data_IF_173098957634
#
_entry.id   IF_173098957634
#
_cell.length_a   1.000
_cell.length_b   1.000
_cell.length_c   1.000
_cell.angle_alpha   90.00
_cell.angle_beta   90.00
_cell.angle_gamma   90.00
#
_symmetry.space_group_name_H-M   'P 1'
#
loop_
_entity.id
_entity.type
_entity.pdbx_description
1 polymer ?
#
# COMPACT_ATOMS: atom_id res chain seq x y z
N UNK A 1 5.01 -20.08 19.25
CA UNK A 1 5.44 -18.51 18.91
C UNK A 1 4.99 -17.99 19.89
N UNK A 2 5.81 -17.24 21.15
CA UNK A 2 5.11 -15.86 21.80
C UNK A 2 4.75 -14.93 21.57
N UNK A 3 3.62 -14.29 20.94
CA UNK A 3 3.74 -13.01 20.68
C UNK A 3 4.38 -12.15 21.74
N UNK A 4 5.35 -11.04 21.42
CA UNK A 4 6.17 -10.21 21.95
C UNK A 4 5.18 -9.81 22.74
N UNK A 5 5.56 -10.03 24.12
CA UNK A 5 5.13 -9.72 25.66
C UNK A 5 4.79 -7.96 25.51
N UNK A 6 4.06 -7.61 25.90
CA UNK A 6 3.72 -5.99 26.69
C UNK A 6 4.96 -5.91 26.99
N UNK A 7 5.95 -6.45 27.76
CA UNK A 7 6.93 -6.40 28.95
C UNK A 7 8.09 -6.06 28.24
N UNK A 8 8.03 -7.02 26.29
CA UNK A 8 9.13 -7.09 25.72
C UNK A 8 9.05 -6.00 25.28
N UNK A 9 8.33 -4.99 24.82
CA UNK A 9 7.75 -3.39 23.73
C UNK A 9 8.38 -2.52 24.54
N UNK A 10 8.29 -2.67 26.34
CA UNK A 10 8.60 -1.82 27.40
C UNK A 10 10.30 -1.91 27.30
N UNK A 11 10.91 -3.27 27.10
CA UNK A 11 12.43 -3.22 27.30
C UNK A 11 13.02 -2.80 26.07
N UNK A 12 12.51 -3.12 24.82
CA UNK A 12 13.14 -2.09 23.73
C UNK A 12 13.45 -0.94 23.43
N UNK A 13 12.59 0.24 24.20
CA UNK A 13 12.28 1.62 24.05
C UNK A 13 13.58 1.88 24.51
N UNK A 14 14.13 1.75 26.00
CA UNK A 14 15.42 2.35 26.54
C UNK A 14 16.67 1.64 25.85
N UNK A 15 16.90 0.41 25.15
CA UNK A 15 18.17 0.23 24.54
C UNK A 15 18.07 0.97 23.05
N UNK A 16 16.85 1.01 22.59
CA UNK A 16 16.94 1.84 20.95
C UNK A 16 17.10 3.45 20.97
N UNK A 17 16.56 3.76 21.68
CA UNK A 17 16.88 5.48 21.91
C UNK A 17 18.14 5.74 22.69
N UNK A 18 19.10 5.07 23.32
CA UNK A 18 20.26 5.07 24.05
C UNK A 18 21.46 4.44 23.66
N UNK A 19 21.17 3.45 22.74
CA UNK A 19 22.28 2.58 22.30
C UNK A 19 22.86 2.78 20.62
N UNK A 20 21.74 3.72 20.30
CA UNK A 20 21.87 4.27 18.88
C UNK A 20 22.86 5.22 18.07
N UNK A 21 23.18 6.01 19.25
CA UNK A 21 23.83 7.34 18.89
C UNK A 21 24.78 6.95 19.92
N UNK A 22 26.35 6.90 19.35
CA UNK A 22 27.64 7.48 20.20
C UNK A 22 27.77 8.96 21.05
N UNK A 23 27.19 8.75 22.42
CA UNK A 23 27.47 9.80 23.00
C UNK A 23 28.42 9.58 24.29
N UNK A 24 29.38 10.49 24.27
CA UNK A 24 30.21 10.43 25.06
C UNK A 24 30.21 10.27 26.84
N UNK A 25 29.22 11.02 26.85
CA UNK A 25 28.67 10.88 28.61
C UNK A 25 27.33 10.92 29.10
N UNK A 26 27.26 10.25 30.07
CA UNK A 26 25.83 10.17 30.70
C UNK A 26 24.47 11.22 31.00
N UNK A 27 25.91 12.48 31.23
CA UNK A 27 25.08 13.32 32.16
C UNK A 27 24.04 14.17 30.89
N UNK A 28 25.05 14.29 29.84
CA UNK A 28 24.09 15.21 28.78
C UNK A 28 23.02 13.91 28.39
N UNK A 29 22.91 13.09 28.81
CA UNK A 29 21.77 11.97 28.28
C UNK A 29 20.61 12.62 28.44
N UNK A 30 20.01 13.64 30.02
CA UNK A 30 18.88 14.16 29.95
C UNK A 30 19.00 15.58 29.70
N UNK A 31 19.15 16.38 29.43
CA UNK A 31 19.69 17.55 29.35
C UNK A 31 19.34 18.58 27.71
N UNK A 32 19.93 17.59 26.48
CA UNK A 32 20.26 17.98 25.50
C UNK A 32 18.74 17.09 24.62
N UNK A 33 18.11 15.79 25.52
CA UNK A 33 17.19 15.02 24.96
C UNK A 33 15.75 15.99 24.67
N UNK A 34 15.76 16.59 25.89
CA UNK A 34 14.40 17.43 26.26
C UNK A 34 14.89 18.46 25.26
N UNK A 35 15.69 19.12 25.45
CA UNK A 35 15.89 20.38 24.04
C UNK A 35 15.74 20.32 22.74
N UNK A 36 15.75 19.31 22.07
CA UNK A 36 15.86 19.16 20.59
C UNK A 36 15.26 18.12 19.81
N UNK A 37 14.98 16.78 20.40
CA UNK A 37 15.26 15.29 19.62
C UNK A 37 13.71 15.08 19.64
N UNK A 38 13.34 15.15 18.11
CA UNK A 38 12.74 14.22 18.06
C UNK A 38 12.80 12.60 17.59
N UNK A 39 12.55 12.00 17.98
CA UNK A 39 13.21 10.64 17.45
C UNK A 39 12.01 9.81 16.92
N UNK A 40 12.17 9.20 15.03
CA UNK A 40 11.71 9.08 14.00
C UNK A 40 11.58 7.63 14.34
N UNK A 41 11.18 7.03 14.99
CA UNK A 41 11.03 5.21 15.13
C UNK A 41 11.00 4.78 13.49
N UNK A 42 11.67 3.93 13.11
CA UNK A 42 11.87 3.55 11.92
C UNK A 42 11.94 2.11 11.47
N UNK A 43 11.02 1.78 12.50
CA UNK A 43 11.19 0.35 12.06
C UNK A 43 9.90 -0.36 11.90
N UNK A 44 9.31 -1.64 11.20
CA UNK A 44 8.59 -2.07 9.88
C UNK A 44 6.95 -1.53 10.32
N UNK A 45 6.43 -0.72 10.07
CA UNK A 45 5.43 -0.33 10.37
C UNK A 45 4.07 -1.14 9.75
N UNK A 46 4.26 -2.64 10.38
CA UNK A 46 2.73 -2.60 10.35
C UNK A 46 1.71 -2.22 10.94
N UNK A 47 0.60 -2.16 10.50
CA UNK A 47 -0.40 -1.47 11.37
C UNK A 47 -0.43 -1.71 12.70
N UNK A 48 -0.50 -3.12 12.80
CA UNK A 48 -0.77 -3.28 14.72
C UNK A 48 0.54 -2.76 15.31
N UNK A 49 1.91 -2.55 15.02
CA UNK A 49 2.91 -1.96 15.92
C UNK A 49 2.28 -0.51 16.00
N UNK A 50 2.04 0.17 14.80
CA UNK A 50 1.61 1.50 15.05
C UNK A 50 0.67 1.81 16.12
N UNK A 51 -0.27 0.63 15.93
CA UNK A 51 -1.17 0.92 17.22
C UNK A 51 -1.23 0.91 18.42
N UNK A 52 -0.19 -0.54 18.72
CA UNK A 52 0.68 -0.55 19.80
C UNK A 52 1.62 0.85 20.62
N UNK A 53 2.37 0.98 19.57
CA UNK A 53 2.90 2.36 19.94
C UNK A 53 2.13 3.46 20.38
N UNK A 54 0.73 3.20 19.60
CA UNK A 54 -0.39 4.88 20.01
C UNK A 54 -0.95 4.19 21.28
N UNK A 55 -1.62 3.18 21.72
CA UNK A 55 -1.87 2.61 22.80
C UNK A 55 -0.87 2.74 24.06
N UNK A 56 0.69 2.53 24.16
CA UNK A 56 1.48 3.25 24.66
C UNK A 56 1.91 4.19 25.43
N UNK A 57 1.15 5.27 23.97
CA UNK A 57 0.94 6.86 24.40
C UNK A 57 0.03 7.40 24.88
N UNK A 58 -1.21 6.71 25.00
CA UNK A 58 -2.37 6.41 25.79
C UNK A 58 -2.12 6.13 27.19
N UNK A 59 -1.28 4.46 27.39
CA UNK A 59 -1.55 4.70 29.05
C UNK A 59 -0.37 5.53 29.94
N UNK A 60 0.75 6.02 28.76
CA UNK A 60 1.59 6.61 29.14
C UNK A 60 1.12 8.28 29.53
N UNK A 61 -0.41 8.64 29.29
CA UNK A 61 -0.68 10.30 28.82
C UNK A 61 -0.61 11.21 30.19
N UNK A 62 -0.21 10.30 31.37
CA UNK A 62 -0.42 11.01 32.89
C UNK A 62 0.59 11.16 33.12
N UNK A 63 2.27 10.42 33.09
CA UNK A 63 3.25 10.50 33.07
C UNK A 63 4.02 12.10 33.34
N UNK A 64 4.97 11.97 34.06
CA UNK A 64 5.57 13.11 34.70
C UNK A 64 6.00 14.09 34.20
N UNK A 65 6.79 14.52 33.09
CA UNK A 65 7.20 14.53 31.91
C UNK A 65 6.74 14.39 30.30
N UNK A 66 6.90 15.25 29.30
CA UNK A 66 7.07 15.12 28.05
C UNK A 66 7.89 13.60 27.17
N UNK A 67 8.58 13.27 28.27
CA UNK A 67 9.65 11.99 27.53
C UNK A 67 8.81 11.44 28.14
N UNK A 68 9.04 10.79 29.11
CA UNK A 68 7.96 9.72 29.53
C UNK A 68 6.47 9.46 29.38
N UNK A 69 5.62 10.55 28.88
CA UNK A 69 4.47 10.67 28.03
C UNK A 69 4.79 10.07 26.48
N UNK A 70 6.15 10.24 25.90
CA UNK A 70 6.57 9.76 24.60
C UNK A 70 5.94 10.90 23.69
N UNK A 71 6.13 11.64 24.23
CA UNK A 71 4.70 13.19 23.22
C UNK A 71 6.02 13.43 21.86
N UNK A 72 7.39 13.15 22.20
CA UNK A 72 8.18 13.04 21.08
C UNK A 72 8.53 11.59 19.84
N UNK A 73 7.41 10.75 19.98
CA UNK A 73 6.94 9.72 18.70
C UNK A 73 6.26 10.14 18.23
N UNK A 74 6.41 9.86 16.50
CA UNK A 74 6.14 10.03 15.56
C UNK A 74 5.70 8.94 14.83
N UNK A 75 5.05 8.27 14.97
CA UNK A 75 3.98 6.66 13.95
C UNK A 75 4.01 6.97 12.36
N UNK A 76 4.35 7.03 11.45
CA UNK A 76 3.83 7.05 10.24
C UNK A 76 3.79 5.38 9.69
N UNK A 77 2.70 5.00 9.38
CA UNK A 77 2.34 3.71 8.83
C UNK A 77 3.67 3.29 7.57
N UNK A 78 3.71 2.36 7.23
CA UNK A 78 4.52 1.43 6.18
C UNK A 78 4.05 1.69 4.59
N UNK A 79 4.43 2.65 4.04
CA UNK A 79 3.82 2.47 2.56
C UNK A 79 3.55 1.09 1.89
N UNK A 80 4.56 -0.09 2.27
CA UNK A 80 4.27 -1.12 1.19
C UNK A 80 3.12 -2.21 2.11
N UNK A 81 3.05 -2.25 3.46
CA UNK A 81 1.94 -2.50 4.16
C UNK A 81 0.21 -1.92 3.70
N UNK A 82 0.96 -0.99 3.38
CA UNK A 82 -0.65 0.11 2.87
C UNK A 82 -1.09 0.17 1.37
N UNK A 83 0.08 -0.48 0.80
CA UNK A 83 -0.39 -1.24 -0.71
C UNK A 83 -0.68 -2.53 -0.83
N UNK A 84 -0.17 -3.35 -0.09
CA UNK A 84 -0.79 -5.00 0.29
C UNK A 84 -2.43 -4.83 0.75
N UNK A 85 -2.37 -3.85 1.80
CA UNK A 85 -4.05 -3.89 2.44
C UNK A 85 -4.79 -2.96 0.74
N UNK A 86 -4.38 -2.05 0.10
CA UNK A 86 -5.13 -1.48 -0.84
C UNK A 86 -5.37 -3.11 -1.94
N UNK A 87 -4.22 -3.61 -2.46
CA UNK A 87 -5.09 -4.54 -3.17
C UNK A 87 -5.70 -5.73 -2.43
N UNK A 88 -5.86 -5.89 -1.29
CA UNK A 88 -6.34 -6.77 -0.65
C UNK A 88 -8.02 -6.53 -0.92
N UNK A 89 -8.04 -4.94 -0.74
CA UNK A 89 -9.35 -4.41 -0.76
C UNK A 89 -9.90 -4.70 -2.13
N UNK A 90 -9.29 -4.61 -3.18
CA UNK A 90 -9.53 -4.74 -4.49
C UNK A 90 -9.85 -6.29 -4.89
N UNK A 91 -8.96 -7.24 -4.47
CA UNK A 91 -9.58 -8.39 -4.15
C UNK A 91 -10.54 -8.95 -3.52
N UNK A 92 -10.84 -8.39 -2.07
CA UNK A 92 -12.14 -8.79 -1.79
C UNK A 92 -13.07 -8.36 -2.57
N UNK A 93 -13.32 -6.87 -2.96
CA UNK A 93 -14.11 -5.91 -3.54
C UNK A 93 -14.65 -6.66 -4.87
N UNK A 94 -13.77 -7.00 -5.84
CA UNK A 94 -14.00 -7.56 -7.10
C UNK A 94 -13.80 -9.18 -7.77
N UNK A 95 -13.45 -10.12 -6.36
CA UNK A 95 -13.54 -11.94 -6.74
C UNK A 95 -13.90 -12.23 -7.47
N UNK A 96 -15.93 -11.88 -6.86
CA UNK A 96 -16.31 -13.08 -8.45
C UNK A 96 -16.27 -14.48 -8.40
N UNK A 97 -17.01 -14.94 -9.14
CA UNK A 97 -17.04 -16.47 -9.10
C UNK A 97 -16.12 -16.26 -10.58
N UNK A 98 -15.52 -18.05 -10.42
CA UNK A 98 -14.59 -18.55 -11.85
C UNK A 98 -15.54 -18.39 -13.24
N UNK A 99 -16.42 -18.39 -13.74
CA UNK A 99 -17.13 -18.24 -14.42
C UNK A 99 -18.62 -16.98 -14.87
N UNK A 100 -17.41 -15.89 -13.81
CA UNK A 100 -18.07 -14.47 -13.73
C UNK A 100 -17.68 -13.65 -14.84
N UNK A 101 -17.61 -12.11 -14.10
CA UNK A 101 -16.70 -11.13 -14.84
C UNK A 101 -15.78 -10.72 -13.90
N UNK A 102 -15.62 -11.35 -12.33
CA UNK A 102 -14.66 -10.66 -12.08
C UNK A 102 -13.09 -10.90 -12.12
N UNK A 103 -12.20 -11.02 -11.19
CA UNK A 103 -11.15 -11.04 -10.82
C UNK A 103 -10.65 -12.63 -10.73
N UNK A 104 -11.25 -13.59 -9.78
CA UNK A 104 -11.81 -14.76 -10.11
C UNK A 104 -11.42 -15.33 -11.14
N UNK A 105 -12.22 -15.51 -12.60
CA UNK A 105 -12.40 -15.07 -14.23
C UNK A 105 -10.82 -14.98 -14.97
N UNK A 106 -10.46 -14.07 -14.12
CA UNK A 106 -9.50 -13.54 -14.74
C UNK A 106 -8.04 -14.11 -14.19
N UNK A 107 -8.29 -14.68 -12.89
CA UNK A 107 -7.05 -15.23 -12.42
C UNK A 107 -7.05 -16.70 -12.83
N UNK A 108 -7.77 -17.34 -13.38
CA UNK A 108 -8.30 -18.69 -13.99
C UNK A 108 -7.73 -18.66 -15.50
N UNK A 109 -8.00 -17.72 -15.94
CA UNK A 109 -7.44 -17.47 -17.41
C UNK A 109 -6.12 -17.48 -17.79
N UNK A 110 -5.99 -16.47 -16.63
CA UNK A 110 -4.04 -16.52 -16.82
C UNK A 110 -3.60 -17.64 -15.59
N UNK A 111 -4.25 -18.22 -15.30
CA UNK A 111 -3.45 -20.13 -14.60
C UNK A 111 -3.17 -19.48 -13.20
N UNK A 112 -3.37 -18.43 -12.72
CA UNK A 112 -2.58 -17.52 -11.71
C UNK A 112 -3.41 -19.00 -10.13
N UNK A 113 -2.48 -19.15 -9.86
CA UNK A 113 -3.04 -20.31 -8.70
C UNK A 113 -2.96 -19.64 -7.43
N UNK A 114 -3.71 -20.08 -6.38
CA UNK A 114 -3.25 -19.38 -5.24
C UNK A 114 -3.80 -18.10 -4.75
N UNK A 115 -4.66 -17.52 -5.75
CA UNK A 115 -5.14 -16.61 -5.67
C UNK A 115 -6.96 -15.97 -5.30
N UNK A 116 -7.54 -17.36 -5.16
CA UNK A 116 -8.88 -17.56 -4.62
C UNK A 116 -8.89 -17.21 -3.34
N UNK A 117 -8.31 -17.02 -2.39
CA UNK A 117 -8.48 -16.96 -1.28
C UNK A 117 -7.28 -15.90 -0.81
N UNK A 118 -7.69 -14.88 0.07
CA UNK A 118 -6.69 -13.89 0.99
C UNK A 118 -5.77 -14.78 1.49
N UNK A 119 -4.34 -14.88 1.28
CA UNK A 119 -3.01 -15.76 2.17
C UNK A 119 -2.49 -14.17 2.74
N UNK A 120 -1.68 -14.29 3.97
CA UNK A 120 -0.81 -13.38 4.49
C UNK A 120 0.76 -13.82 4.41
N UNK A 121 0.72 -15.09 3.99
CA UNK A 121 2.27 -15.69 4.12
C UNK A 121 2.55 -15.89 2.53
N UNK A 122 3.61 -15.72 2.37
CA UNK A 122 4.74 -16.49 1.18
C UNK A 122 4.25 -15.60 -0.41
N UNK A 123 3.47 -15.43 -1.52
CA UNK A 123 3.99 -15.11 -2.88
C UNK A 123 2.79 -14.30 -3.14
N UNK A 124 2.00 -14.36 -2.14
CA UNK A 124 0.34 -14.25 -2.42
C UNK A 124 0.20 -12.90 -2.93
N UNK A 125 0.89 -11.62 -1.96
CA UNK A 125 0.71 -10.45 -2.41
C UNK A 125 1.64 -9.95 -3.64
N UNK A 126 2.77 -10.54 -3.99
CA UNK A 126 3.45 -10.28 -5.41
C UNK A 126 2.91 -10.78 -6.58
N UNK A 127 1.93 -11.61 -6.57
CA UNK A 127 1.37 -12.76 -7.66
C UNK A 127 -0.06 -11.42 -7.96
N UNK A 128 -0.77 -11.15 -6.43
CA UNK A 128 -1.96 -10.33 -6.69
C UNK A 128 -2.15 -9.20 -7.18
N UNK A 129 -0.57 -8.16 -6.70
CA UNK A 129 -0.47 -7.10 -7.24
C UNK A 129 0.00 -7.36 -8.77
N UNK A 130 0.81 -8.47 -9.36
CA UNK A 130 1.03 -8.51 -10.73
C UNK A 130 -0.18 -8.42 -11.64
N UNK A 131 -1.61 -9.53 -11.25
CA UNK A 131 -2.21 -9.71 -11.89
C UNK A 131 -3.33 -8.56 -11.69
N UNK A 132 -3.15 -7.88 -10.48
CA UNK A 132 -3.99 -6.20 -11.30
C UNK A 132 -3.37 -5.49 -11.83
N UNK A 133 -2.27 -5.26 -12.36
CA UNK A 133 -1.87 -5.06 -13.36
C UNK A 133 -2.08 -5.43 -14.93
N UNK A 134 -1.82 -6.54 -14.86
CA UNK A 134 -2.60 -7.07 -16.05
C UNK A 134 -4.09 -6.91 -16.24
N UNK A 135 -4.76 -7.24 -15.58
CA UNK A 135 -6.41 -6.80 -15.85
C UNK A 135 -6.19 -5.53 -15.83
N UNK A 136 -5.42 -4.30 -15.29
CA UNK A 136 -6.25 -3.19 -15.28
C UNK A 136 -5.61 -3.19 -16.89
N UNK A 137 -4.61 -3.43 -16.91
CA UNK A 137 -3.73 -2.88 -18.28
C UNK A 137 -4.32 -3.74 -19.78
N UNK A 138 -5.48 -4.61 -19.20
CA UNK A 138 -5.87 -5.24 -20.20
C UNK A 138 -7.03 -4.91 -20.65
N UNK A 139 -8.09 -4.02 -19.51
CA UNK A 139 -9.23 -3.22 -19.37
C UNK A 139 -8.98 -1.77 -20.35
N UNK A 140 -7.80 -0.96 -19.90
CA UNK A 140 -7.78 -0.03 -20.69
C UNK A 140 -7.45 -0.29 -22.37
N UNK A 141 -6.33 -1.54 -22.07
CA UNK A 141 -6.37 -1.28 -23.68
C UNK A 141 -7.58 -1.89 -24.52
N UNK A 142 -8.42 -2.77 -23.91
CA UNK A 142 -9.84 -2.78 -24.32
C UNK A 142 -10.90 -1.86 -24.38
N UNK A 143 -10.54 -0.73 -23.40
CA UNK A 143 -11.18 0.74 -23.72
C UNK A 143 -10.61 1.38 -24.70
N UNK A 144 -9.12 1.35 -25.36
CA UNK A 144 -9.01 1.91 -26.37
C UNK A 144 -9.30 0.90 -27.84
N UNK A 145 -9.63 0.07 -27.95
CA UNK A 145 -9.67 -0.48 -28.77
C UNK A 145 -11.04 -0.35 -29.11
N UNK A 146 -12.20 -0.03 -28.08
CA UNK A 146 -13.14 0.34 -27.86
C UNK A 146 -13.78 1.72 -28.67
N UNK A 147 -12.97 2.83 -28.18
CA UNK A 147 -13.30 4.02 -28.44
C UNK A 147 -12.14 4.48 -29.59
N UNK A 148 -11.25 3.82 -29.76
CA UNK A 148 -10.58 4.07 -31.26
C UNK A 148 -11.12 3.16 -32.28
N UNK A 149 -12.28 2.61 -32.15
CA UNK A 149 -13.01 2.12 -33.26
C UNK A 149 -11.86 0.98 -34.22
N UNK A 150 -10.81 0.30 -33.57
CA UNK A 150 -9.93 -0.22 -34.31
C UNK A 150 -9.36 -1.81 -33.60
N UNK A 151 -9.44 -2.55 -34.62
CA UNK A 151 -9.47 -4.13 -34.20
C UNK A 151 -7.86 -4.75 -33.39
N UNK A 152 -6.67 -3.51 -33.66
CA UNK A 152 -5.71 -3.58 -33.19
C UNK A 152 -5.21 -2.39 -32.25
N UNK A 153 -4.29 -2.21 -31.62
CA UNK A 153 -3.92 -1.07 -30.92
C UNK A 153 -2.36 -0.55 -31.46
N UNK A 154 -1.88 -1.42 -32.61
CA UNK A 154 -1.28 -0.70 -33.72
C UNK A 154 -1.39 0.19 -34.91
N UNK A 155 -3.41 -0.14 -35.12
CA UNK A 155 -4.21 1.12 -35.93
C UNK A 155 -4.09 2.23 -35.39
N UNK A 156 -3.67 2.30 -33.67
CA UNK A 156 -3.87 3.51 -33.50
C UNK A 156 -2.83 4.06 -33.19
N UNK A 157 -1.98 3.73 -34.21
CA UNK A 157 -0.79 5.18 -34.55
C UNK A 157 -1.08 5.66 -36.21
N UNK A 158 -2.48 5.38 -36.84
CA UNK A 158 -2.99 6.35 -37.79
C UNK A 158 -3.53 7.84 -37.51
N UNK A 159 -3.37 7.96 -35.56
CA UNK A 159 -4.09 8.58 -35.22
C UNK A 159 -3.46 9.50 -34.72
N UNK A 160 -3.37 10.85 -34.80
CA UNK A 160 -2.72 12.25 -34.36
C UNK A 160 -2.80 12.13 -32.70
N UNK A 161 -1.31 13.30 -32.35
CA UNK A 161 -1.64 13.16 -30.63
C UNK A 161 -1.98 13.42 -29.92
N UNK A 162 -2.97 14.80 -30.52
CA UNK A 162 -4.06 15.53 -30.40
C UNK A 162 -5.21 14.55 -30.12
N UNK A 163 -5.93 13.50 -31.71
CA UNK A 163 -6.87 12.40 -31.43
C UNK A 163 -6.37 11.71 -29.80
N UNK A 164 -5.35 10.74 -30.20
CA UNK A 164 -4.71 10.39 -28.96
C UNK A 164 -5.25 11.09 -27.47
N UNK A 165 -4.91 12.60 -27.54
CA UNK A 165 -5.31 12.86 -25.95
C UNK A 165 -6.82 13.08 -25.54
N UNK A 166 -7.66 13.34 -26.93
CA UNK A 166 -9.14 13.26 -27.20
C UNK A 166 -9.59 12.00 -26.38
N UNK A 167 -9.24 10.91 -27.32
CA UNK A 167 -9.43 9.74 -26.52
C UNK A 167 -9.21 9.10 -25.82
N UNK A 168 -7.67 9.33 -24.77
CA UNK A 168 -7.64 9.05 -24.07
C UNK A 168 -8.76 9.98 -22.38
N UNK A 169 -8.72 11.30 -23.25
CA UNK A 169 -9.76 11.83 -22.11
C UNK A 169 -11.48 11.34 -22.02
N UNK A 170 -12.00 10.87 -23.52
CA UNK A 170 -13.28 9.84 -23.79
C UNK A 170 -12.59 8.87 -22.98
N UNK A 171 -12.10 7.94 -22.75
CA UNK A 171 -12.09 6.69 -22.55
C UNK A 171 -11.79 7.06 -20.67
N UNK A 172 -11.14 8.19 -20.20
CA UNK A 172 -11.55 8.55 -18.59
C UNK A 172 -12.99 8.87 -17.94
N UNK A 173 -13.38 10.00 -18.95
CA UNK A 173 -15.22 10.24 -18.78
C UNK A 173 -15.90 9.06 -18.47
N UNK A 174 -15.84 7.85 -20.12
CA UNK A 174 -16.93 7.09 -20.40
C UNK A 174 -16.54 5.74 -19.56
N UNK A 175 -15.39 5.42 -19.44
CA UNK A 175 -14.95 4.20 -18.37
C UNK A 175 -14.35 4.13 -17.17
N UNK A 176 -13.97 5.36 -16.37
CA UNK A 176 -13.36 5.21 -15.01
C UNK A 176 -13.70 6.45 -14.33
N UNK A 177 -15.12 7.08 -14.48
CA UNK A 177 -15.48 7.97 -13.82
C UNK A 177 -16.86 7.55 -12.76
N UNK A 178 -16.77 8.30 -11.91
CA UNK A 178 -18.18 7.94 -11.23
C UNK A 178 -19.53 8.42 -11.27
N UNK A 179 -18.95 9.46 -12.24
CA UNK A 179 -20.07 9.93 -13.60
C UNK A 179 -20.92 9.82 -14.58
N UNK A 180 -19.64 8.49 -15.04
CA UNK A 180 -20.11 7.32 -16.06
C UNK A 180 -21.35 6.79 -15.41
N UNK A 181 -20.73 6.06 -13.89
CA UNK A 181 -21.17 5.20 -13.39
C UNK A 181 -23.06 5.55 -13.28
N UNK A 182 -22.68 6.83 -12.38
CA UNK A 182 -23.87 7.36 -12.01
C UNK A 182 -24.80 7.48 -13.36
N UNK A 183 -24.55 8.28 -14.49
CA UNK A 183 -25.28 8.37 -16.02
C UNK A 183 -25.86 6.45 -16.25
N UNK A 184 -25.17 5.50 -15.53
CA UNK A 184 -25.88 3.95 -16.19
C UNK A 184 -26.38 3.80 -15.45
N UNK A 185 -26.46 4.11 -13.99
CA UNK A 185 -27.82 3.86 -13.42
C UNK A 185 -28.94 4.55 -13.46
N UNK A 186 -28.93 5.59 -13.30
CA UNK A 186 -29.90 7.01 -14.22
C UNK A 186 -30.72 6.12 -14.95
N UNK A 187 -30.30 4.85 -16.25
CA UNK A 187 -31.10 5.25 -17.18
C UNK A 187 -32.85 3.61 -17.14
N UNK A 188 -33.21 3.78 -17.26
CA UNK A 188 -34.52 2.83 -16.68
C UNK A 188 -33.39 1.22 -16.85
N UNK A 189 -34.30 0.45 -15.77
CA UNK A 189 -33.88 -0.93 -15.53
C UNK A 189 -33.46 -1.79 -16.90
N UNK A 190 -34.16 -1.71 -17.87
CA UNK A 190 -34.35 -2.47 -18.99
C UNK A 190 -32.77 -1.75 -20.17
N UNK A 191 -32.72 -0.38 -19.75
CA UNK A 191 -31.48 -0.03 -20.27
C UNK A 191 -30.08 -0.23 -19.84
N UNK A 192 -30.12 -0.47 -18.26
CA UNK A 192 -28.90 -0.57 -17.69
C UNK A 192 -28.35 -1.85 -17.87
N UNK A 193 -27.01 -1.77 -17.70
CA UNK A 193 -25.43 -2.94 -18.28
C UNK A 193 -24.79 -3.26 -16.95
N UNK A 194 -25.36 -4.14 -16.01
CA UNK A 194 -24.49 -4.02 -15.02
C UNK A 194 -23.09 -4.70 -14.98
N UNK A 195 -22.99 -4.84 -16.00
CA UNK A 195 -21.70 -5.74 -15.83
C UNK A 195 -20.87 -4.38 -17.05
N UNK A 196 -21.17 -3.83 -17.23
CA UNK A 196 -20.33 -2.60 -17.88
C UNK A 196 -20.15 -1.27 -16.56
N UNK A 197 -21.14 -1.52 -15.71
CA UNK A 197 -20.92 -0.80 -14.70
C UNK A 197 -20.05 -1.04 -13.64
N UNK A 198 -20.11 -2.27 -13.77
CA UNK A 198 -18.59 -2.69 -12.67
C UNK A 198 -17.68 -2.46 -13.29
N UNK A 199 -17.55 -2.86 -14.33
CA UNK A 199 -16.27 -2.80 -15.22
C UNK A 199 -15.76 -1.36 -15.18
N UNK A 200 -16.62 -0.48 -15.02
CA UNK A 200 -16.58 1.14 -15.20
C UNK A 200 -15.80 1.68 -14.01
N UNK A 201 -16.74 0.86 -12.59
CA UNK A 201 -16.77 1.13 -11.54
C UNK A 201 -14.88 0.28 -10.75
N UNK A 202 -14.53 -0.83 -11.54
CA UNK A 202 -13.02 -1.57 -11.63
C UNK A 202 -12.07 -0.51 -12.14
N UNK A 203 -12.22 0.25 -13.24
CA UNK A 203 -11.12 1.22 -13.87
C UNK A 203 -11.41 2.27 -13.11
N UNK A 204 -12.18 3.31 -12.63
CA UNK A 204 -12.32 4.56 -11.27
C UNK A 204 -11.52 4.29 -10.24
N UNK A 205 -11.73 2.54 -9.96
CA UNK A 205 -10.72 2.61 -8.56
C UNK A 205 -9.89 2.03 -8.75
N UNK A 206 -9.02 1.03 -9.81
CA UNK A 206 -7.72 0.69 -9.85
C UNK A 206 -6.76 1.70 -10.45
N UNK A 207 -7.31 2.61 -11.36
CA UNK A 207 -6.51 3.65 -11.37
C UNK A 207 -5.37 4.50 -10.04
N UNK A 208 -5.75 4.61 -9.31
CA UNK A 208 -5.26 4.88 -7.92
C UNK A 208 -4.49 4.57 -7.12
N UNK A 209 -4.53 3.18 -7.32
CA UNK A 209 -3.67 1.86 -7.32
C UNK A 209 -2.18 1.42 -8.14
N UNK A 210 -2.88 1.37 -9.70
CA UNK A 210 -1.32 1.93 -10.42
C UNK A 210 -0.88 3.32 -10.47
N UNK A 211 -1.08 4.49 -9.83
CA UNK A 211 -0.58 5.39 -9.61
C UNK A 211 0.18 5.22 -7.84
N UNK A 212 -0.69 4.73 -7.03
CA UNK A 212 0.19 4.58 -6.04
C UNK A 212 1.73 3.51 -6.31
N UNK A 213 1.67 2.68 -7.11
CA UNK A 213 2.86 1.65 -7.60
C UNK A 213 3.70 2.19 -8.43
N UNK A 214 3.13 3.28 -8.99
CA UNK A 214 4.22 3.99 -10.01
C UNK A 214 4.64 5.44 -8.89
N UNK A 215 4.14 6.23 -8.17
CA UNK A 215 4.56 7.32 -7.33
C UNK A 215 5.96 6.35 -6.48
N UNK A 216 5.54 5.20 -5.86
CA UNK A 216 6.16 4.87 -4.89
C UNK A 216 7.94 4.51 -5.53
N UNK A 217 7.64 3.90 -7.10
CA UNK A 217 8.45 3.54 -7.68
C UNK A 217 9.59 5.03 -8.12
N UNK A 218 9.06 6.10 -8.00
CA UNK A 218 9.41 7.44 -9.07
C UNK A 218 9.80 8.14 -7.49
N UNK A 219 9.13 7.83 -6.41
CA UNK A 219 9.94 8.72 -5.31
C UNK A 219 9.05 9.97 -5.09
N UNK A 220 7.68 9.99 -6.00
CA UNK A 220 6.86 11.29 -6.11
C UNK A 220 5.66 10.89 -4.81
N UNK A 221 6.45 11.58 -3.25
CA UNK A 221 5.88 11.59 -2.15
C UNK A 221 4.72 12.49 -2.18
N UNK A 222 4.62 13.97 -2.89
CA UNK A 222 3.76 14.89 -3.29
C UNK A 222 2.27 13.69 -4.06
N UNK A 223 2.39 12.76 -5.23
CA UNK A 223 1.61 12.01 -5.14
C UNK A 223 0.88 11.25 -4.43
N UNK A 224 1.83 10.60 -3.64
CA UNK A 224 1.12 9.42 -2.27
C UNK A 224 0.60 10.29 -1.48
N UNK A 225 0.96 11.54 -1.05
CA UNK A 225 -0.17 11.99 0.13
C UNK A 225 -1.58 12.22 -0.51
N UNK A 226 -1.37 12.54 -2.19
CA UNK A 226 -2.66 13.38 -2.35
C UNK A 226 -3.64 12.24 -2.71
N UNK A 227 -3.01 10.52 -2.70
CA UNK A 227 -4.22 9.38 -2.83
C UNK A 227 -4.34 8.84 -1.56
N UNK A 228 -3.84 9.29 -0.78
CA UNK A 228 -4.67 9.41 1.09
C UNK A 228 -5.58 9.82 1.20
N UNK A 229 -6.80 10.65 0.37
CA UNK A 229 -8.07 10.98 1.06
C UNK A 229 -8.57 9.80 -0.06
N UNK A 230 -8.82 9.54 -0.80
CA UNK A 230 -9.23 8.21 -1.60
C UNK A 230 -9.12 6.87 -1.41
N UNK A 231 -7.97 6.33 -0.70
CA UNK A 231 -7.71 5.04 -0.35
C UNK A 231 -7.90 4.78 0.93
N UNK A 232 -8.52 6.21 1.93
CA UNK A 232 -9.11 6.55 3.34
C UNK A 232 -10.50 6.56 2.89
N UNK A 233 -11.56 6.63 2.25
CA UNK A 233 -12.91 6.02 1.48
C UNK A 233 -13.05 4.92 1.11
N UNK A 234 -12.07 4.65 0.51
CA UNK A 234 -12.20 3.06 0.02
C UNK A 234 -11.51 1.83 1.17
N UNK A 235 -10.74 2.12 2.22
CA UNK A 235 -10.57 1.49 3.44
C UNK A 235 -11.80 1.50 4.22
N UNK A 236 -12.46 2.37 4.58
CA UNK A 236 -13.90 2.78 5.50
C UNK A 236 -14.82 1.96 4.41
N UNK A 237 -15.24 1.74 3.41
CA UNK A 237 -16.03 1.07 2.33
C UNK A 237 -15.38 -0.39 2.18
N UNK A 238 -14.30 -0.84 2.40
CA UNK A 238 -13.89 -2.26 2.34
C UNK A 238 -13.98 -3.28 4.11
N UNK A 239 -14.22 -2.08 4.35
CA UNK A 239 -14.25 -2.61 5.96
C UNK A 239 -12.69 -2.48 7.01
N UNK A 240 -11.67 -1.79 6.27
CA UNK A 240 -10.54 -1.97 6.57
C UNK A 240 -10.24 -0.40 7.39
N UNK A 241 -11.07 -0.62 9.00
CA UNK A 241 -10.51 0.10 9.43
C UNK A 241 -9.38 1.13 10.12
N UNK A 242 -8.62 -0.05 10.78
CA UNK A 242 -7.49 0.35 10.58
C UNK A 242 -6.78 1.14 9.99
N UNK A 243 -6.64 0.67 8.41
CA UNK A 243 -5.85 1.69 7.59
C UNK A 243 -6.83 2.56 7.80
N UNK A 244 -7.68 2.83 7.31
CA UNK A 244 -8.63 4.05 7.33
C UNK A 244 -8.42 4.77 8.27
N UNK A 245 -8.16 4.68 9.61
CA UNK A 245 -7.56 5.54 10.91
C UNK A 245 -5.92 5.86 10.26
N UNK A 246 -5.13 4.83 10.02
CA UNK A 246 -3.84 5.39 9.37
C UNK A 246 -3.73 6.50 8.23
N UNK A 247 -4.54 6.36 7.30
CA UNK A 247 -4.39 7.59 6.30
C UNK A 247 -5.12 8.80 7.34
N UNK A 248 -6.43 9.10 8.41
CA UNK A 248 -6.57 10.52 8.94
C UNK A 248 -5.61 10.24 9.56
N UNK A 249 -5.06 9.95 10.47
CA UNK A 249 -3.68 9.98 11.61
C UNK A 249 -2.23 10.80 10.65
N UNK A 250 -2.35 10.35 9.64
CA UNK A 250 -1.25 10.53 9.32
C UNK A 250 -1.72 12.13 8.13
N UNK A 251 -2.70 12.47 7.47
CA UNK A 251 -3.46 13.52 7.26
C UNK A 251 -3.42 14.78 8.08
N UNK A 252 -3.89 14.22 9.45
CA UNK A 252 -3.83 15.19 10.37
C UNK A 252 -2.72 15.60 11.29
N UNK A 253 -1.85 14.10 11.10
CA UNK A 253 -0.29 14.56 11.65
C UNK A 253 0.26 16.21 10.51
N UNK A 254 0.11 15.72 9.33
CA UNK A 254 0.77 16.49 8.57
C UNK A 254 0.56 17.76 7.65
N UNK A 255 -0.92 18.24 7.97
CA UNK A 255 -1.58 19.62 8.04
C UNK A 255 -2.24 19.99 8.82
N UNK A 256 -2.27 19.33 10.27
CA UNK A 256 -2.63 20.04 11.46
C UNK A 256 -1.93 20.23 12.64
N UNK A 257 -0.94 19.56 13.37
CA UNK A 257 -0.66 19.26 14.56
C UNK A 257 1.11 19.10 14.35
N UNK A 258 1.67 18.64 12.84
CA UNK A 258 3.25 18.11 13.24
C UNK A 258 3.69 19.97 12.40
N UNK A 259 5.01 20.45 13.34
CA UNK A 259 5.67 21.64 12.49
C UNK A 259 5.92 21.51 11.06
N UNK A 260 5.77 22.25 10.29
CA UNK A 260 6.22 22.20 8.80
C UNK A 260 8.01 21.29 8.76
N UNK A 261 8.61 21.47 9.49
CA UNK A 261 10.44 21.16 9.44
C UNK A 261 10.13 19.25 9.65
N UNK A 262 9.11 19.06 10.35
CA UNK A 262 8.70 17.37 11.11
C UNK A 262 8.11 17.42 9.58
N UNK A 263 7.17 17.49 9.37
CA UNK A 263 5.73 17.07 8.05
C UNK A 263 7.12 16.86 6.89
N UNK A 264 7.54 17.59 6.65
CA UNK A 264 9.26 17.72 5.34
C UNK A 264 9.83 16.38 6.03
N UNK A 265 10.41 16.53 7.11
CA UNK A 265 11.14 15.18 7.28
C UNK A 265 10.11 13.50 7.05
N UNK A 266 8.75 13.93 7.67
CA UNK A 266 8.35 12.13 7.21
C UNK A 266 8.38 12.04 5.75
N UNK A 267 7.74 13.15 5.26
CA UNK A 267 7.30 13.10 3.91
C UNK A 267 9.16 12.63 2.96
N UNK A 268 10.40 13.29 3.24
CA UNK A 268 11.46 13.41 2.41
C UNK A 268 11.91 12.23 2.71
N UNK A 269 11.96 11.53 4.27
CA UNK A 269 12.81 10.72 4.67
C UNK A 269 12.14 9.55 6.14
N UNK A 270 10.78 9.70 5.27
CA UNK A 270 10.67 8.12 6.55
C UNK A 270 9.36 7.37 5.31
N UNK A 271 8.90 8.05 4.04
CA UNK A 271 8.14 7.09 3.22
C UNK A 271 9.42 6.20 2.49
N UNK A 272 10.08 6.86 1.42
CA UNK A 272 10.50 6.30 0.71
C UNK A 272 11.94 6.44 0.63
N UNK A 273 12.53 5.01 0.60
CA UNK A 273 13.94 4.98 0.15
C UNK A 273 14.61 4.50 -1.20
N UNK A 274 16.00 4.73 -1.75
CA UNK A 274 16.34 3.68 -2.83
C UNK A 274 18.37 3.54 -2.40
N UNK A 275 18.66 2.71 -2.41
CA UNK A 275 19.71 2.13 -2.28
C UNK A 275 20.56 2.16 -3.52
N UNK A 276 20.28 2.31 -4.98
CA UNK A 276 20.97 2.36 -6.36
C UNK A 276 20.89 3.88 -6.37
N UNK A 277 20.17 4.74 -6.08
CA UNK A 277 20.26 5.87 -6.36
C UNK A 277 19.45 6.23 -8.24
N UNK A 278 18.96 5.12 -8.57
CA UNK A 278 18.84 4.98 -9.86
C UNK A 278 17.27 5.58 -9.92
N UNK A 279 16.89 6.60 -11.03
CA UNK A 279 15.53 6.62 -11.53
C UNK A 279 14.63 5.44 -11.44
N UNK A 280 13.04 5.42 -11.03
CA UNK A 280 12.18 4.21 -10.94
C UNK A 280 12.73 3.27 -9.89
N UNK A 281 13.50 3.25 -9.07
CA UNK A 281 14.30 2.51 -8.13
C UNK A 281 14.14 2.49 -6.55
N UNK A 282 12.88 3.63 -5.81
CA UNK A 282 12.38 3.55 -4.63
C UNK A 282 11.77 2.68 -4.30
N UNK A 283 11.82 2.17 -2.85
CA UNK A 283 11.00 1.52 -2.42
C UNK A 283 10.65 1.81 -1.17
N UNK A 284 9.36 1.76 -0.67
CA UNK A 284 8.72 1.68 0.66
C UNK A 284 9.80 1.42 2.01
N UNK A 285 10.19 2.64 3.21
CA UNK A 285 10.92 1.78 4.01
C UNK A 285 11.01 0.26 4.65
N UNK A 286 9.50 0.37 5.03
CA UNK A 286 8.92 0.03 5.67
C UNK A 286 9.12 -2.37 5.12
N UNK A 287 9.24 -2.27 3.56
CA UNK A 287 9.67 -3.04 2.59
C UNK A 287 11.07 -3.19 3.09
N UNK A 288 11.71 -2.53 2.63
CA UNK A 288 13.19 -2.85 2.83
C UNK A 288 13.46 -2.64 4.21
N UNK A 289 12.57 -2.73 5.18
CA UNK A 289 13.36 -3.39 7.01
C UNK A 289 12.45 -4.72 6.58
N UNK A 290 11.47 -4.92 6.44
CA UNK A 290 10.55 -6.60 5.73
C UNK A 290 11.78 -7.78 5.13
N UNK A 291 12.90 -6.83 4.39
CA UNK A 291 14.31 -7.63 3.07
C UNK A 291 15.22 -8.06 4.74
N UNK A 292 15.53 -7.07 5.28
CA UNK A 292 16.01 -7.00 6.70
C UNK A 292 16.04 -7.82 7.49
N UNK A 293 14.52 -7.83 7.88
CA UNK A 293 14.27 -9.13 8.83
C UNK A 293 14.31 -10.23 8.21
N UNK A 294 13.69 -10.70 6.96
CA UNK A 294 13.97 -11.80 6.25
C UNK A 294 15.11 -12.61 6.06
N UNK A 295 16.19 -11.26 6.07
CA UNK A 295 17.88 -11.52 6.05
C UNK A 295 18.44 -11.95 7.50
N UNK A 296 18.00 -11.74 8.28
CA UNK A 296 18.07 -11.99 9.69
C UNK A 296 18.01 -13.14 10.70
N UNK A 297 16.29 -13.46 9.88
CA UNK A 297 15.46 -14.62 10.62
C UNK A 297 15.76 -16.14 9.45
N UNK A 298 15.92 -15.82 8.29
CA UNK A 298 15.49 -16.73 7.59
C UNK A 298 16.90 -17.11 6.03
N UNK A 299 17.15 -15.96 5.73
CA UNK A 299 18.64 -16.08 4.95
C UNK A 299 19.84 -16.32 5.62
N UNK A 300 20.58 -15.74 6.25
CA UNK A 300 21.61 -15.89 6.80
C UNK A 300 21.81 -16.37 8.14
N UNK A 301 20.78 -16.79 8.46
CA UNK A 301 20.41 -18.31 9.68
C UNK A 301 21.22 -19.00 9.63
N UNK A 302 22.29 -18.68 10.68
CA UNK A 302 23.65 -19.49 11.06
C UNK A 302 23.06 -20.70 12.21
N UNK A 303 22.05 -20.46 13.03
CA UNK A 303 21.75 -21.16 14.00
C UNK A 303 20.25 -21.22 14.44
N UNK A 304 19.61 -22.09 15.18
CA UNK A 304 18.17 -22.57 15.13
C UNK A 304 17.09 -21.23 15.58
N UNK A 305 16.24 -21.63 16.42
CA UNK A 305 15.28 -20.87 17.41
C UNK A 305 15.99 -19.92 18.49
N UNK A 306 16.78 -20.36 18.78
CA UNK A 306 17.62 -19.94 20.51
C UNK A 306 18.75 -19.11 20.40
N UNK A 307 18.74 -18.43 19.37
CA UNK A 307 19.74 -17.29 19.14
C UNK A 307 19.83 -16.39 20.31
N UNK A 308 21.08 -16.41 20.17
CA UNK A 308 21.57 -15.10 21.66
C UNK A 308 21.41 -13.89 21.01
N UNK A 309 21.38 -13.06 21.85
CA UNK A 309 21.72 -11.15 21.61
C UNK A 309 22.90 -11.13 20.94
N UNK A 310 24.00 -11.70 21.48
CA UNK A 310 25.12 -11.41 21.44
C UNK A 310 25.84 -12.13 20.31
N UNK A 311 25.11 -12.76 19.78
CA UNK A 311 25.30 -13.64 18.13
C UNK A 311 24.44 -12.32 17.17
N UNK A 312 23.22 -11.98 17.62
CA UNK A 312 22.61 -11.08 16.91
C UNK A 312 23.30 -9.53 16.53
N UNK A 313 23.83 -9.27 17.54
CA UNK A 313 24.85 -8.07 17.63
C UNK A 313 26.03 -8.45 16.84
N UNK A 314 26.62 -9.53 16.84
CA UNK A 314 27.66 -9.80 15.30
C UNK A 314 27.47 -10.00 14.39
N UNK A 315 26.04 -10.62 13.90
CA UNK A 315 25.77 -10.92 12.47
C UNK A 315 25.14 -9.85 11.99
N UNK A 316 24.40 -8.79 12.86
CA UNK A 316 23.37 -7.75 11.91
C UNK A 316 24.33 -6.93 11.20
N UNK A 317 25.29 -6.57 11.84
CA UNK A 317 26.57 -5.54 11.05
C UNK A 317 26.91 -6.03 9.97
N UNK A 318 27.22 -7.62 9.92
CA UNK A 318 27.87 -8.55 8.77
C UNK A 318 27.08 -8.74 8.05
N UNK A 319 25.68 -8.73 7.88
CA UNK A 319 25.02 -9.23 6.38
C UNK A 319 25.17 -8.71 5.16
N UNK A 320 25.23 -6.71 5.16
CA UNK A 320 25.45 -6.07 4.11
C UNK A 320 26.61 -6.48 3.30
N UNK A 321 27.68 -7.18 4.32
CA UNK A 321 28.68 -7.34 3.54
C UNK A 321 28.83 -8.68 3.41
N UNK A 322 27.89 -9.71 3.85
CA UNK A 322 27.70 -10.82 3.47
C UNK A 322 26.70 -11.12 1.95
N UNK A 323 25.90 -10.45 1.77
CA UNK A 323 25.09 -9.97 1.04
C UNK A 323 26.35 -9.80 -0.63
N UNK A 324 27.01 -8.51 -0.41
CA UNK A 324 27.82 -7.99 -1.05
C UNK A 324 28.81 -9.09 -1.93
N UNK A 325 29.10 -9.84 -0.95
CA UNK A 325 30.15 -11.21 -1.40
C UNK A 325 28.96 -12.07 -1.93
N UNK A 326 27.97 -12.59 -1.43
CA UNK A 326 27.31 -13.43 -2.58
C UNK A 326 27.05 -13.20 -3.68
N UNK A 327 26.54 -11.74 -4.01
CA UNK A 327 26.30 -11.09 -5.36
C UNK A 327 27.47 -11.10 -5.87
N UNK A 328 28.44 -11.02 -5.53
CA UNK A 328 29.85 -10.73 -6.23
C UNK A 328 30.16 -12.02 -6.83
N UNK A 329 29.93 -13.06 -5.86
CA UNK A 329 30.61 -14.68 -6.46
C UNK A 329 29.37 -15.05 -7.07
N UNK A 330 28.20 -14.95 -7.00
CA UNK A 330 26.93 -15.14 -7.96
C UNK A 330 27.28 -14.59 -9.50
N UNK A 331 27.95 -13.27 -9.76
CA UNK A 331 28.44 -12.70 -10.68
C UNK A 331 29.43 -13.31 -11.27
N UNK A 332 30.69 -13.38 -10.78
CA UNK A 332 31.80 -13.36 -10.90
C UNK A 332 31.26 -15.53 -11.83
N UNK A 333 31.04 -16.27 -11.07
CA UNK A 333 30.37 -17.58 -11.55
C UNK A 333 29.48 -17.93 -12.23
N UNK A 334 28.67 -16.33 -12.65
CA UNK A 334 27.37 -16.81 -13.79
C UNK A 334 26.35 -17.57 -13.06
N UNK A 335 26.31 -18.15 -12.13
CA UNK A 335 25.36 -19.13 -10.71
C UNK A 335 23.95 -18.95 -10.77
N UNK A 336 23.51 -17.57 -11.67
CA UNK A 336 21.95 -17.29 -12.02
C UNK A 336 21.20 -18.04 -12.15
N UNK A 337 20.86 -18.93 -11.51
CA UNK A 337 19.68 -19.97 -11.72
C UNK A 337 18.26 -19.51 -11.95
N UNK A 338 18.01 -18.43 -11.83
CA UNK A 338 17.04 -17.61 -12.22
C UNK A 338 17.30 -16.33 -12.61
N UNK A 339 17.01 -15.95 -14.38
CA UNK A 339 17.43 -14.25 -14.28
C UNK A 339 16.48 -13.49 -13.22
N UNK A 340 17.34 -12.10 -12.57
CA UNK A 340 17.06 -11.20 -11.72
C UNK A 340 15.88 -10.09 -12.50
N UNK A 341 15.77 -10.35 -13.68
CA UNK A 341 14.71 -9.87 -14.67
C UNK A 341 13.78 -10.81 -15.23
N UNK A 342 11.97 -10.08 -14.61
CA UNK A 342 10.92 -10.80 -15.09
C UNK A 342 10.94 -11.16 -16.50
N UNK A 343 10.80 -11.95 -17.55
CA UNK A 343 10.44 -11.73 -18.61
C UNK A 343 9.12 -11.56 -19.50
N UNK A 344 9.33 -10.05 -20.33
CA UNK A 344 8.17 -9.43 -21.09
C UNK A 344 7.55 -10.36 -21.42
N UNK A 345 8.01 -11.76 -22.38
CA UNK A 345 7.09 -12.27 -23.30
C UNK A 345 6.16 -13.19 -22.70
N UNK A 346 5.86 -13.66 -21.36
CA UNK A 346 5.10 -14.39 -20.94
C UNK A 346 3.79 -12.84 -20.71
N UNK A 347 4.32 -11.58 -19.82
CA UNK A 347 3.28 -10.73 -19.74
C UNK A 347 2.82 -10.16 -20.99
N UNK A 348 3.27 -10.20 -21.90
CA UNK A 348 2.48 -9.70 -23.35
C UNK A 348 0.93 -10.59 -23.53
N UNK A 349 1.44 -12.12 -23.54
CA UNK A 349 0.25 -13.09 -23.55
C UNK A 349 -0.76 -13.39 -23.09
N UNK A 350 -0.53 -13.38 -21.75
CA UNK A 350 -1.37 -12.88 -20.47
C UNK A 350 -2.13 -11.69 -20.87
N UNK A 351 -1.73 -10.74 -20.79
CA UNK A 351 -2.70 -9.54 -21.35
C UNK A 351 -3.21 -9.72 -22.45
N UNK A 352 -2.81 -10.22 -23.61
CA UNK A 352 -3.49 -10.56 -24.40
C UNK A 352 -4.94 -10.66 -24.69
N UNK A 353 -4.52 -12.19 -24.01
CA UNK A 353 -5.48 -13.52 -23.45
C UNK A 353 -6.83 -12.87 -22.94
N UNK A 354 -6.61 -11.84 -21.49
CA UNK A 354 -7.16 -10.97 -21.14
C UNK A 354 -8.16 -10.00 -21.92
N UNK A 355 -7.25 -8.89 -22.89
CA UNK A 355 -7.65 -8.23 -23.79
C UNK A 355 -8.54 -8.75 -24.64
N UNK A 356 -8.88 -9.92 -25.28
CA UNK A 356 -9.56 -10.76 -26.20
C UNK A 356 -10.97 -11.02 -25.38
N UNK A 357 -10.93 -11.05 -23.58
CA UNK A 357 -12.42 -11.48 -22.81
C UNK A 357 -12.96 -9.89 -22.82
N UNK A 358 -12.11 -9.18 -22.67
CA UNK A 358 -12.63 -7.60 -22.49
C UNK A 358 -13.12 -6.91 -23.03
N UNK A 359 -13.06 -7.13 -24.87
CA UNK A 359 -13.48 -6.13 -26.03
C UNK A 359 -15.13 -5.68 -25.75
N UNK A 360 -15.75 -6.85 -25.53
CA UNK A 360 -16.88 -6.55 -25.62
C UNK A 360 -17.97 -6.00 -23.96
N UNK A 361 -17.07 -5.82 -22.64
CA UNK A 361 -17.25 -5.59 -21.48
C UNK A 361 -17.39 -4.05 -21.58
N UNK A 362 -17.07 -3.76 -21.84
CA UNK A 362 -16.78 -1.98 -22.67
C UNK A 362 -17.78 -1.08 -23.33
N UNK A 363 -18.28 -2.35 -24.29
CA UNK A 363 -20.01 -1.76 -25.19
C UNK A 363 -20.73 -2.29 -24.12
N UNK A 364 -21.76 -0.97 -24.93
CA UNK A 364 -23.22 -1.17 -24.05
C UNK A 364 -23.54 -1.68 -24.52
N UNK A 365 -24.32 -2.66 -23.84
CA UNK A 365 -25.42 -4.13 -24.19
C UNK A 365 -26.51 -3.77 -23.06
N UNK A 366 -27.18 -3.20 -23.53
CA UNK A 366 -29.13 -2.49 -23.14
C UNK A 366 -29.35 -4.10 -21.85
N UNK A 367 -29.91 -4.60 -21.15
CA UNK A 367 -30.17 -5.11 -19.66
C UNK A 367 -29.67 -6.10 -19.58
N UNK A 368 -28.04 -6.71 -19.42
CA UNK A 368 -26.62 -7.07 -19.61
C UNK A 368 -26.81 -6.94 -17.57
N UNK A 369 -27.13 -8.07 -16.85
CA UNK A 369 -26.81 -8.57 -15.32
C UNK A 369 -26.10 -9.14 -15.08
N UNK A 370 -25.70 -8.78 -13.96
CA UNK A 370 -24.42 -9.31 -13.37
C UNK A 370 -25.30 -10.68 -12.02
N UNK A 371 -24.91 -11.87 -12.53
CA UNK A 371 -25.23 -12.77 -11.04
C UNK A 371 -25.23 -12.13 -9.67
N UNK A 372 -25.77 -12.13 -8.45
CA UNK A 372 -25.58 -11.85 -7.22
C UNK A 372 -24.20 -11.87 -6.59
N UNK A 373 -23.47 -13.03 -6.64
CA UNK A 373 -22.15 -13.10 -6.20
C UNK A 373 -21.27 -12.78 -7.32
N UNK A 374 -21.41 -12.14 -8.10
CA UNK A 374 -20.57 -11.30 -9.43
C UNK A 374 -20.25 -9.61 -8.90
N UNK A 375 -21.34 -9.49 -8.19
CA UNK A 375 -21.48 -7.58 -8.01
C UNK A 375 -21.01 -7.40 -6.74
N UNK A 376 -19.79 -6.55 -7.09
CA UNK A 376 -19.04 -5.44 -6.73
C UNK A 376 -19.94 -4.66 -5.99
N UNK A 377 -19.63 -4.28 -4.43
CA UNK A 377 -20.04 -2.99 -4.00
C UNK A 377 -19.19 -2.23 -4.33
N UNK A 378 -19.55 -0.54 -3.93
CA UNK A 378 -19.29 0.70 -4.42
C UNK A 378 -18.54 1.11 -3.32
N UNK A 379 -17.34 0.80 -2.39
CA UNK A 379 -16.79 1.08 -1.43
C UNK A 379 -16.00 2.48 -1.37
N UNK A 380 -16.06 3.03 -2.70
CA UNK A 380 -16.01 4.47 -2.20
C UNK A 380 -17.08 4.97 -1.77
N UNK A 381 -18.29 4.67 -2.18
CA UNK A 381 -19.34 5.55 -1.48
C UNK A 381 -19.82 4.84 -0.27
N UNK A 382 -19.76 3.80 -0.19
CA UNK A 382 -20.12 2.90 1.17
C UNK A 382 -18.94 3.99 2.08
N UNK A 383 -17.48 4.17 1.78
CA UNK A 383 -16.75 4.97 2.57
C UNK A 383 -17.33 6.51 2.61
N UNK A 384 -17.39 7.08 1.44
CA UNK A 384 -18.33 8.37 1.61
C UNK A 384 -19.15 8.50 2.72
N UNK A 385 -20.76 7.59 2.67
CA UNK A 385 -21.61 7.51 3.35
C UNK A 385 -21.39 7.45 4.18
N UNK A 386 -20.59 6.26 5.01
CA UNK A 386 -19.95 6.34 6.39
C UNK A 386 -19.17 7.62 6.64
N UNK A 387 -18.59 8.32 5.69
CA UNK A 387 -17.30 9.48 6.43
C UNK A 387 -18.83 10.63 6.76
N UNK A 388 -19.93 10.84 5.94
CA UNK A 388 -21.10 12.04 5.80
C UNK A 388 -21.98 11.03 7.41
N UNK A 389 -22.31 10.42 7.04
CA UNK A 389 -23.40 10.15 8.15
C UNK A 389 -23.20 8.63 9.08
N UNK A 390 -22.22 8.50 9.13
CA UNK A 390 -22.30 7.09 9.57
C UNK A 390 -21.12 7.39 10.87
N UNK A 391 -20.94 8.59 11.24
CA UNK A 391 -20.47 9.05 12.63
C UNK A 391 -18.98 8.49 12.79
N UNK A 392 -18.42 8.11 11.82
CA UNK A 392 -16.95 7.32 11.28
C UNK A 392 -16.07 8.81 12.23
N UNK A 393 -16.41 9.80 11.73
CA UNK A 393 -15.24 11.05 11.80
C UNK A 393 -15.30 11.45 13.55
N UNK A 394 -16.82 11.30 13.89
CA UNK A 394 -16.89 11.72 14.82
C UNK A 394 -16.07 10.90 16.20
N UNK A 395 -16.65 9.45 16.11
CA UNK A 395 -15.82 8.11 16.83
C UNK A 395 -14.14 8.51 16.58
N UNK A 396 -13.42 9.11 15.33
CA UNK A 396 -12.50 8.74 15.62
C UNK A 396 -12.29 10.00 16.46
N UNK A 397 -12.74 10.73 15.87
CA UNK A 397 -12.49 12.51 16.96
C UNK A 397 -12.23 12.11 18.43
N UNK A 398 -13.54 11.32 18.94
CA UNK A 398 -13.69 11.02 20.32
C UNK A 398 -12.75 10.39 20.82
N UNK A 399 -12.51 8.82 20.11
CA UNK A 399 -11.24 8.01 20.64
C UNK A 399 -10.24 9.00 20.75
N UNK A 400 -9.54 10.11 20.31
CA UNK A 400 -8.26 11.08 20.38
C UNK A 400 -8.68 11.51 21.80
N UNK A 401 -9.66 11.76 22.32
CA UNK A 401 -9.57 12.58 23.64
C UNK A 401 -9.49 11.73 24.86
N UNK A 402 -8.75 11.75 25.70
CA UNK A 402 -8.45 11.59 26.76
C UNK A 402 -7.66 12.11 27.81
N UNK A 403 -7.61 11.83 29.19
CA UNK A 403 -6.96 12.98 29.79
C UNK A 403 -5.37 12.94 29.92
N UNK A 404 -4.95 14.11 29.81
CA UNK A 404 -3.37 13.98 29.53
C UNK A 404 -2.88 15.13 30.46
N UNK A 405 -1.35 14.74 31.23
CA UNK A 405 -0.91 15.75 31.84
C UNK A 405 0.04 16.78 31.18
N UNK A 406 -0.02 17.73 31.83
CA UNK A 406 0.78 18.84 31.16
C UNK A 406 2.04 19.23 31.87
N UNK A 407 2.04 18.11 33.11
CA UNK A 407 3.07 18.47 34.11
C UNK A 407 4.85 18.00 33.59
N UNK A 408 5.58 19.06 34.02
CA UNK A 408 7.07 18.18 33.24
C UNK A 408 7.94 19.00 34.78
N UNK A 409 8.51 17.26 35.25
CA UNK A 409 9.26 17.37 36.48
C UNK A 409 10.61 16.45 35.79
N UNK A 410 11.31 17.34 35.96
CA UNK A 410 12.81 17.39 35.21
C UNK A 410 13.30 16.30 36.27
#
# INVERSE_FOLDING_TARGET
MAEASYEDHIQLLPGMAFDSLVWEKKAMKRTHWLESSVLFYRRSAYYRFVVGLRGLFQQRAEDVNSFERLEWLITPFGWFHFAMAAANTYHTQYLGRAKGSGLLNAFNQLERKGLNKVETKGVFHHHLNEALHHVAEAEIRACWLAEGGVATLSELRTKTPQQLQDMAATIYRKHATSLAIDKMKGLPKEKQDEVKQQHTMFLRDILPYLLLRRAIKSGDVGMLEKLLPFFFLQFIGGGNGNYATECIELLQGLHREWPAEIAQHVRMNCWLMTISGRPNSFVPFDQKQEHNNRDIKDTYRSEGPNIDWKFLKKLHPAVPTIRAVTEHIEDQFETYTRGKRHTAPKKEKDVQRLVNSYKELHKLHEGRTLHKDDRAKDYLLTGADKVLYGGWLDKWHDNRFFVRSTQQMY
#
